data_IF_281656532509
#
_entry.id   IF_281656532509
#
_cell.length_a   1.000
_cell.length_b   1.000
_cell.length_c   1.000
_cell.angle_alpha   90.00
_cell.angle_beta   90.00
_cell.angle_gamma   90.00
#
_symmetry.space_group_name_H-M   'P 1'
#
loop_
_entity.id
_entity.type
_entity.pdbx_description
1 polymer ?
#
# COMPACT_ATOMS: atom_id res chain seq x y z
N UNK A 1 -10.60 -22.64 4.47
CA UNK A 1 -9.62 -21.82 3.80
C UNK A 1 -8.69 -21.88 3.51
N UNK A 2 -8.12 -21.96 1.98
CA UNK A 2 -7.35 -22.00 1.38
C UNK A 2 -7.34 -21.95 -0.07
N UNK A 3 -8.01 -20.75 -0.49
CA UNK A 3 -8.37 -20.42 -2.11
C UNK A 3 -8.09 -19.00 -2.82
N UNK A 4 -8.15 -18.40 -1.74
CA UNK A 4 -8.04 -16.69 -1.88
C UNK A 4 -6.40 -16.49 -1.87
N UNK A 5 -5.76 -17.64 -1.05
CA UNK A 5 -4.16 -16.87 -0.41
C UNK A 5 -3.33 -16.36 -2.17
N UNK A 6 -3.68 -16.94 -3.26
CA UNK A 6 -3.09 -17.07 -4.58
C UNK A 6 -2.68 -16.52 -5.14
N UNK A 7 -3.73 -14.69 -5.37
CA UNK A 7 -3.37 -14.05 -6.56
C UNK A 7 -2.11 -13.17 -6.73
N UNK A 8 -1.32 -12.96 -5.69
CA UNK A 8 0.06 -12.02 -5.24
C UNK A 8 0.85 -13.03 -5.84
N UNK A 9 0.43 -14.41 -4.90
CA UNK A 9 1.51 -15.14 -5.36
C UNK A 9 1.62 -15.95 -6.81
N UNK A 10 0.38 -15.83 -8.00
CA UNK A 10 0.28 -16.09 -9.24
C UNK A 10 1.34 -15.03 -9.58
N UNK A 11 1.03 -13.68 -9.54
CA UNK A 11 1.72 -12.70 -9.87
C UNK A 11 3.41 -12.44 -9.84
N UNK A 12 3.60 -13.02 -8.58
CA UNK A 12 4.76 -13.36 -7.82
C UNK A 12 5.45 -14.30 -8.77
N UNK A 13 5.29 -15.10 -8.54
CA UNK A 13 5.64 -16.82 -9.46
C UNK A 13 5.78 -16.49 -11.03
N UNK A 14 5.34 -15.65 -11.31
CA UNK A 14 5.30 -15.52 -12.98
C UNK A 14 5.90 -13.87 -12.90
N UNK A 15 6.85 -13.45 -12.42
CA UNK A 15 7.60 -12.61 -12.26
C UNK A 15 6.56 -11.27 -12.78
N UNK A 16 5.11 -11.63 -12.31
CA UNK A 16 4.37 -9.98 -13.50
C UNK A 16 4.03 -9.13 -11.96
N UNK A 17 4.33 -7.54 -12.55
CA UNK A 17 3.99 -6.56 -11.29
C UNK A 17 2.78 -5.92 -12.25
N UNK A 18 1.72 -5.30 -10.97
CA UNK A 18 0.50 -4.23 -11.43
C UNK A 18 0.70 -3.06 -11.67
N UNK A 19 0.90 -2.41 -12.77
CA UNK A 19 1.04 -0.96 -12.58
C UNK A 19 -0.83 -0.72 -12.24
N UNK A 20 -1.61 -1.18 -12.45
CA UNK A 20 -2.87 -0.31 -11.79
C UNK A 20 -3.44 -1.73 -11.66
N UNK A 21 -3.68 -2.76 -11.37
CA UNK A 21 -4.76 -3.78 -10.91
C UNK A 21 -4.98 -3.95 -9.61
N UNK A 22 -4.07 -3.86 -8.83
CA UNK A 22 -4.24 -3.79 -7.36
C UNK A 22 -5.18 -2.39 -7.03
N UNK A 23 -6.26 -1.70 -7.72
CA UNK A 23 -7.66 -1.51 -7.17
C UNK A 23 -8.61 -2.13 -6.87
N UNK A 24 -9.46 -1.21 -5.95
CA UNK A 24 -10.73 -2.21 -5.68
C UNK A 24 -11.88 -2.02 -7.20
N UNK A 25 -11.85 -0.86 -7.81
CA UNK A 25 -12.75 -1.58 -9.16
C UNK A 25 -11.28 -2.66 -10.00
N UNK A 26 -10.63 -3.51 -9.67
CA UNK A 26 -9.88 -4.53 -10.34
C UNK A 26 -9.99 -5.41 -9.47
N UNK A 27 -11.17 -5.97 -8.40
CA UNK A 27 -11.52 -6.97 -7.92
C UNK A 27 -13.08 -7.42 -7.77
N UNK A 28 -12.81 -8.39 -8.52
CA UNK A 28 -13.85 -9.04 -8.29
C UNK A 28 -14.86 -9.79 -7.40
N UNK A 29 -15.44 -9.56 -5.89
CA UNK A 29 -15.84 -10.92 -5.01
C UNK A 29 -16.87 -11.22 -5.57
N UNK A 30 -17.60 -12.80 -5.16
CA UNK A 30 -18.40 -13.33 -5.16
C UNK A 30 -18.53 -14.24 -3.69
N UNK A 31 -19.65 -14.48 -3.51
CA UNK A 31 -20.21 -15.47 -1.99
C UNK A 31 -20.03 -16.73 -3.04
N UNK A 32 -19.30 -17.59 -2.60
CA UNK A 32 -19.10 -18.94 -3.19
C UNK A 32 -19.89 -20.04 -2.21
N UNK A 33 -20.73 -20.42 -2.78
CA UNK A 33 -21.34 -21.82 -1.97
C UNK A 33 -21.01 -23.25 -1.66
N UNK A 34 -20.49 -23.10 -0.67
CA UNK A 34 -19.42 -24.18 0.06
C UNK A 34 -20.34 -25.82 -0.96
N UNK A 35 -21.26 -26.01 -0.97
CA UNK A 35 -21.44 -26.88 -1.48
C UNK A 35 -21.95 -27.76 -3.26
N UNK A 36 -22.45 -26.53 -3.49
CA UNK A 36 -22.42 -26.29 -4.84
C UNK A 36 -21.45 -25.69 -5.77
N UNK A 37 -20.21 -25.06 -5.27
CA UNK A 37 -19.49 -24.01 -5.57
C UNK A 37 -20.02 -23.18 -6.55
N UNK A 38 -21.15 -22.34 -6.28
CA UNK A 38 -21.59 -21.57 -7.16
C UNK A 38 -21.20 -20.15 -6.59
N UNK A 39 -21.21 -19.39 -7.38
CA UNK A 39 -20.62 -17.74 -7.04
C UNK A 39 -22.33 -17.31 -7.50
N UNK A 40 -22.52 -16.54 -5.90
CA UNK A 40 -23.40 -14.99 -6.42
C UNK A 40 -23.21 -14.13 -5.78
N UNK A 41 -23.62 -12.94 -6.40
CA UNK A 41 -23.60 -11.53 -5.75
C UNK A 41 -24.23 -11.28 -4.67
N UNK A 42 -25.20 -11.53 -4.72
CA UNK A 42 -26.09 -11.74 -3.71
C UNK A 42 -25.51 -11.96 -2.22
N UNK A 43 -26.02 -11.04 -0.83
CA UNK A 43 -25.15 -11.25 0.07
C UNK A 43 -26.19 -12.33 0.64
N UNK A 44 -25.45 -13.40 1.54
CA UNK A 44 -25.86 -14.98 1.78
C UNK A 44 -26.98 -14.53 3.03
N UNK A 45 -28.46 -15.02 2.09
CA UNK A 45 -29.83 -15.17 2.81
C UNK A 45 -29.83 -16.12 3.92
N UNK A 46 -29.20 -16.04 5.32
CA UNK A 46 -29.43 -17.60 5.66
C UNK A 46 -28.13 -17.97 6.24
N UNK A 47 -28.56 -19.35 7.00
CA UNK A 47 -27.36 -19.91 7.83
C UNK A 47 -26.55 -21.11 6.87
N UNK A 48 -26.41 -20.82 5.59
CA UNK A 48 -25.48 -21.53 4.55
C UNK A 48 -24.00 -20.75 4.59
N UNK A 49 -23.28 -22.22 4.84
CA UNK A 49 -21.85 -21.87 4.73
C UNK A 49 -21.42 -21.32 3.23
N UNK A 50 -21.12 -19.81 3.51
CA UNK A 50 -20.43 -19.28 2.52
C UNK A 50 -19.25 -18.95 2.71
N UNK A 51 -18.23 -18.56 1.40
CA UNK A 51 -17.02 -18.01 1.81
C UNK A 51 -16.60 -17.90 0.40
N UNK A 52 -16.03 -15.97 1.27
CA UNK A 52 -15.95 -14.88 0.03
C UNK A 52 -14.89 -15.02 -1.09
N UNK A 53 -15.01 -15.42 -2.05
CA UNK A 53 -14.00 -15.70 -3.54
C UNK A 53 -13.47 -14.25 -3.77
N UNK A 54 -12.61 -13.65 -3.93
CA UNK A 54 -11.68 -12.63 -4.75
C UNK A 54 -10.81 -13.43 -5.65
N UNK A 55 -11.32 -12.74 -7.25
CA UNK A 55 -10.16 -12.70 -8.11
C UNK A 55 -9.50 -10.88 -8.81
N UNK A 56 -8.60 -11.03 -9.04
CA UNK A 56 -8.19 -10.09 -9.89
C UNK A 56 -8.67 -9.91 -11.20
N UNK A 57 -9.03 -9.21 -12.16
CA UNK A 57 -8.72 -8.21 -13.50
C UNK A 57 -7.65 -7.39 -13.75
N UNK A 58 -8.11 -7.25 -15.40
CA UNK A 58 -7.19 -6.69 -16.11
C UNK A 58 -5.75 -6.51 -15.91
N UNK A 59 -5.36 -7.36 -16.59
CA UNK A 59 -3.73 -7.80 -16.71
C UNK A 59 -3.26 -6.68 -18.08
N UNK A 60 -3.97 -5.88 -18.57
CA UNK A 60 -4.04 -5.11 -19.41
C UNK A 60 -2.40 -4.73 -19.72
N UNK A 61 -1.85 -3.72 -18.03
CA UNK A 61 -0.75 -2.84 -17.58
C UNK A 61 0.12 -3.89 -17.02
N UNK A 62 0.13 -5.01 -16.64
CA UNK A 62 0.82 -5.75 -15.98
C UNK A 62 2.54 -5.69 -16.77
N UNK A 63 3.49 -5.88 -16.09
CA UNK A 63 4.75 -5.82 -16.68
C UNK A 63 5.39 -7.29 -16.40
N UNK A 64 6.09 -8.08 -17.38
CA UNK A 64 7.28 -8.81 -16.88
C UNK A 64 8.42 -8.70 -18.30
N UNK A 65 9.26 -9.51 -18.13
CA UNK A 65 9.94 -9.49 -19.25
C UNK A 65 9.81 -9.10 -20.52
N UNK A 66 8.77 -9.69 -20.74
CA UNK A 66 7.90 -9.62 -22.68
C UNK A 66 7.33 -8.03 -22.28
N UNK A 67 6.61 -7.86 -21.72
CA UNK A 67 5.41 -6.10 -21.57
C UNK A 67 6.86 -5.68 -21.89
N UNK A 68 7.88 -5.63 -20.59
CA UNK A 68 8.99 -4.44 -20.70
C UNK A 68 9.27 -4.29 -21.98
N UNK A 69 9.80 -5.56 -22.79
CA UNK A 69 10.53 -5.10 -24.06
C UNK A 69 9.73 -4.93 -25.23
N UNK A 70 8.25 -5.39 -25.44
CA UNK A 70 7.39 -5.54 -26.34
C UNK A 70 6.46 -4.17 -26.37
N UNK A 71 5.80 -3.79 -25.33
CA UNK A 71 4.84 -2.43 -24.97
C UNK A 71 5.42 -1.44 -24.30
N UNK A 72 6.15 -1.58 -23.77
CA UNK A 72 7.02 -0.47 -23.23
C UNK A 72 8.16 -0.07 -23.64
N UNK A 73 9.13 -0.74 -24.48
CA UNK A 73 10.23 -0.22 -24.90
C UNK A 73 11.07 -0.30 -23.55
N UNK A 74 12.67 0.64 -23.95
CA UNK A 74 13.66 0.40 -23.21
C UNK A 74 13.70 1.56 -22.06
N UNK A 75 12.33 2.40 -21.82
CA UNK A 75 12.19 3.21 -21.11
C UNK A 75 11.22 2.96 -19.91
N UNK A 76 10.85 1.92 -20.10
CA UNK A 76 9.76 1.31 -19.09
C UNK A 76 8.14 2.29 -19.24
N UNK A 77 7.29 1.37 -18.56
CA UNK A 77 5.75 2.05 -18.12
C UNK A 77 6.27 3.59 -17.73
N UNK A 78 5.38 4.62 -18.66
CA UNK A 78 5.38 6.01 -17.89
C UNK A 78 4.40 6.52 -16.43
N UNK A 79 4.44 7.20 -16.13
CA UNK A 79 3.49 7.69 -14.77
C UNK A 79 2.06 7.47 -15.56
N UNK A 80 1.96 7.99 -16.85
CA UNK A 80 0.28 7.38 -17.06
C UNK A 80 -0.52 6.18 -17.76
N UNK A 81 0.76 5.39 -17.30
CA UNK A 81 0.19 4.02 -17.55
C UNK A 81 0.14 3.36 -15.91
N UNK A 82 0.39 4.20 -14.77
CA UNK A 82 0.32 4.09 -13.29
C UNK A 82 -0.96 4.22 -12.80
N UNK A 83 -1.26 3.53 -11.52
CA UNK A 83 -2.05 4.48 -11.07
C UNK A 83 -1.95 5.02 -9.92
N UNK A 84 -2.08 6.63 -9.86
CA UNK A 84 -0.76 7.15 -9.09
C UNK A 84 -1.44 7.19 -7.57
N UNK A 85 -2.51 7.00 -7.24
CA UNK A 85 -3.13 6.85 -5.78
C UNK A 85 -2.59 5.40 -4.92
N UNK A 86 -2.10 4.67 -5.95
CA UNK A 86 -2.05 3.14 -5.75
C UNK A 86 -0.39 3.26 -5.75
N UNK A 87 0.42 4.08 -6.57
CA UNK A 87 1.62 3.96 -6.69
C UNK A 87 2.63 3.73 -5.68
N UNK A 88 3.75 3.33 -5.37
CA UNK A 88 4.62 3.42 -3.99
C UNK A 88 5.71 4.57 -4.60
N UNK A 89 6.43 4.92 -3.42
CA UNK A 89 6.90 6.66 -3.20
C UNK A 89 8.57 5.91 -4.54
N UNK A 90 8.78 5.05 -3.99
CA UNK A 90 9.62 4.74 -5.53
C UNK A 90 9.88 4.85 -6.75
N UNK A 91 8.24 5.01 -7.52
CA UNK A 91 7.77 4.94 -8.68
C UNK A 91 7.39 6.37 -8.92
N UNK A 92 6.94 6.94 -8.28
CA UNK A 92 6.67 8.20 -7.72
C UNK A 92 8.41 9.24 -7.79
N UNK A 93 9.30 9.07 -7.48
CA UNK A 93 10.83 9.47 -7.15
C UNK A 93 11.63 9.31 -7.91
N UNK A 94 11.95 8.14 -9.19
CA UNK A 94 12.38 7.66 -9.64
C UNK A 94 11.67 6.30 -11.07
N UNK A 95 11.99 7.38 -12.00
CA UNK A 95 11.61 6.71 -13.63
C UNK A 95 11.91 5.83 -13.71
N UNK A 96 13.05 4.98 -13.35
CA UNK A 96 13.50 3.50 -13.85
C UNK A 96 13.39 2.49 -12.40
N UNK A 97 12.70 2.90 -11.74
CA UNK A 97 12.22 1.83 -11.06
C UNK A 97 12.40 0.50 -10.92
N UNK A 98 11.81 0.35 -11.97
CA UNK A 98 11.61 -1.11 -12.43
C UNK A 98 12.75 -2.00 -12.72
N UNK A 99 14.18 -1.28 -13.31
CA UNK A 99 15.51 -1.77 -13.59
C UNK A 99 16.19 -2.66 -12.58
N UNK A 100 15.42 -2.50 -11.06
CA UNK A 100 15.69 -3.07 -9.48
C UNK A 100 15.61 -4.65 -9.94
N UNK A 101 16.24 -5.18 -8.78
CA UNK A 101 16.18 -6.69 -8.40
C UNK A 101 14.69 -7.09 -8.54
N UNK A 102 14.54 -8.09 -9.38
CA UNK A 102 12.88 -8.53 -9.56
C UNK A 102 12.19 -9.00 -7.61
N UNK A 103 13.00 -8.93 -6.84
CA UNK A 103 12.86 -9.34 -5.59
C UNK A 103 12.21 -8.21 -4.92
N UNK A 104 12.75 -6.95 -5.05
CA UNK A 104 12.64 -5.34 -4.67
C UNK A 104 11.38 -4.82 -5.78
N UNK A 105 11.16 -5.22 -6.65
CA UNK A 105 10.72 -4.46 -7.98
C UNK A 105 9.16 -4.95 -7.55
N UNK A 106 8.98 -6.53 -7.36
CA UNK A 106 7.82 -7.30 -6.85
C UNK A 106 6.93 -6.38 -5.65
N UNK A 107 7.74 -5.96 -4.66
CA UNK A 107 7.10 -4.97 -3.44
C UNK A 107 6.34 -3.88 -3.90
N UNK A 108 6.56 -3.96 -5.25
CA UNK A 108 5.14 -2.53 -5.47
C UNK A 108 4.14 -3.02 -5.42
N UNK A 109 3.54 -4.12 -5.90
CA UNK A 109 1.76 -4.69 -5.30
C UNK A 109 1.71 -4.80 -4.19
N UNK A 110 3.05 -4.75 -3.62
CA UNK A 110 2.55 -5.02 -1.69
C UNK A 110 2.33 -3.69 -1.55
N UNK A 111 3.12 -2.27 -1.65
CA UNK A 111 2.49 -1.49 -1.58
C UNK A 111 1.08 -1.19 -2.12
N UNK A 112 0.56 -1.73 -2.88
CA UNK A 112 -0.88 -1.34 -3.91
C UNK A 112 -1.37 -1.80 -2.52
N UNK A 113 -1.15 -3.30 -1.92
CA UNK A 113 -2.15 -3.97 -1.41
C UNK A 113 -2.50 -3.10 0.21
N UNK A 114 -1.20 -2.50 0.47
CA UNK A 114 -1.16 -1.77 1.53
C UNK A 114 -2.65 -0.64 1.61
N UNK A 115 -2.48 0.15 0.54
CA UNK A 115 -3.24 1.33 -0.01
C UNK A 115 -4.71 0.75 0.01
N UNK A 116 -4.91 -0.30 -1.08
CA UNK A 116 -6.48 -0.80 -0.86
C UNK A 116 -6.68 -1.36 0.36
N UNK A 117 -5.85 -2.01 1.46
CA UNK A 117 -6.68 -1.86 3.01
C UNK A 117 -7.06 -0.50 3.66
N UNK A 118 -6.13 -0.21 3.06
CA UNK A 118 -6.68 1.48 3.84
C UNK A 118 -7.84 2.45 3.25
N UNK A 119 -7.82 1.51 1.93
CA UNK A 119 -9.35 2.12 1.12
C UNK A 119 -10.34 1.67 1.82
N UNK A 120 -10.43 0.50 1.97
CA UNK A 120 -11.42 -0.84 2.64
C UNK A 120 -11.87 0.25 3.75
N UNK A 121 -10.52 0.73 4.73
CA UNK A 121 -10.96 1.11 6.39
C UNK A 121 -11.53 2.95 6.38
N UNK A 122 -11.36 3.31 4.90
CA UNK A 122 -11.56 5.04 5.02
C UNK A 122 -12.19 5.11 4.02
N UNK A 123 -12.92 4.18 3.23
CA UNK A 123 -14.48 4.20 2.13
C UNK A 123 -13.86 5.21 1.29
N UNK A 124 -12.33 5.94 0.81
CA UNK A 124 -12.70 6.32 -0.25
C UNK A 124 -10.83 5.82 -0.87
N UNK A 125 -10.77 6.43 -2.53
CA UNK A 125 -9.25 5.82 -2.77
C UNK A 125 -8.45 7.15 -2.22
N UNK A 126 -8.76 7.83 -2.08
CA UNK A 126 -8.15 8.97 -1.82
C UNK A 126 -7.42 9.09 -0.50
N UNK A 127 -6.92 7.70 0.12
CA UNK A 127 -5.60 7.74 1.38
C UNK A 127 -5.06 8.52 1.97
N UNK A 128 -4.56 9.20 0.61
CA UNK A 128 -3.27 9.92 1.25
C UNK A 128 -3.34 11.79 0.70
N UNK A 129 -4.84 11.55 1.13
CA UNK A 129 -5.55 13.42 0.53
C UNK A 129 -4.92 14.45 1.71
N UNK A 130 -4.56 15.71 1.23
CA UNK A 130 -4.13 16.26 2.55
C UNK A 130 -5.58 17.28 2.98
N UNK A 131 -5.69 17.22 4.49
CA UNK A 131 -6.80 18.31 4.40
C UNK A 131 -6.57 19.78 3.79
N UNK A 132 -7.79 20.13 3.51
CA UNK A 132 -8.41 21.79 2.91
C UNK A 132 -7.01 22.83 3.62
N UNK A 133 -7.04 22.95 4.81
CA UNK A 133 -5.98 23.69 5.61
C UNK A 133 -4.78 23.10 5.52
N UNK A 134 -4.61 21.73 5.14
CA UNK A 134 -2.71 21.70 5.45
C UNK A 134 -2.46 21.75 3.51
N UNK A 135 -2.89 21.37 3.13
CA UNK A 135 -3.22 22.14 1.20
C UNK A 135 -2.87 23.77 1.19
N UNK A 136 -4.03 24.33 1.50
CA UNK A 136 -3.67 25.58 1.29
C UNK A 136 -2.86 26.43 2.18
N UNK A 137 -2.27 26.00 2.94
CA UNK A 137 -0.96 26.36 3.74
C UNK A 137 0.39 26.06 2.95
N UNK A 138 0.02 24.69 2.25
CA UNK A 138 1.45 24.34 1.77
C UNK A 138 1.39 25.25 0.15
N UNK A 139 0.14 25.41 -0.54
CA UNK A 139 0.44 26.23 -1.64
C UNK A 139 0.87 27.46 -1.70
N UNK A 140 0.77 27.96 -0.36
CA UNK A 140 1.15 29.37 -0.21
C UNK A 140 3.11 29.56 -0.14
N UNK A 141 3.38 28.36 0.39
CA UNK A 141 4.36 27.71 0.57
C UNK A 141 5.13 27.46 -0.97
N UNK A 142 4.51 27.06 -1.79
CA UNK A 142 4.83 26.43 -3.02
C UNK A 142 4.78 27.49 -4.61
N UNK A 143 4.50 28.76 -3.85
CA UNK A 143 4.13 29.50 -4.69
C UNK A 143 5.55 30.13 -5.81
N UNK A 144 4.58 29.88 -7.38
CA UNK A 144 5.97 29.70 -8.42
C UNK A 144 6.49 28.34 -8.51
N UNK A 145 6.50 27.43 -8.20
CA UNK A 145 6.50 26.08 -8.20
C UNK A 145 5.96 25.57 -9.34
N UNK A 146 6.16 24.44 -10.21
CA UNK A 146 5.91 23.87 -11.52
C UNK A 146 4.75 22.97 -11.04
N UNK A 147 3.63 22.55 -11.46
CA UNK A 147 2.60 21.66 -10.91
C UNK A 147 2.99 20.23 -10.52
N UNK A 148 3.73 19.66 -11.52
CA UNK A 148 4.62 18.24 -11.28
C UNK A 148 5.68 18.37 -9.92
N UNK A 149 6.08 19.12 -9.29
CA UNK A 149 6.65 19.40 -8.19
C UNK A 149 5.39 19.71 -7.27
N UNK A 150 4.63 20.52 -7.74
CA UNK A 150 4.06 20.32 -6.22
C UNK A 150 2.76 19.51 -5.95
N UNK A 151 2.41 18.62 -6.76
CA UNK A 151 2.06 17.08 -6.47
C UNK A 151 2.82 16.39 -5.97
N UNK A 152 4.12 16.29 -6.14
CA UNK A 152 5.04 15.60 -5.10
C UNK A 152 5.41 16.11 -4.19
N UNK A 153 5.46 17.18 -3.83
CA UNK A 153 5.08 18.09 -2.50
C UNK A 153 4.00 17.93 -1.54
N UNK A 154 2.66 17.79 -2.16
CA UNK A 154 1.74 16.91 -1.16
C UNK A 154 1.69 15.71 -0.68
N UNK A 155 1.83 15.15 -2.38
CA UNK A 155 2.38 13.64 -1.90
C UNK A 155 3.03 13.38 -0.28
N UNK A 156 4.49 13.84 -0.54
CA UNK A 156 5.43 14.05 0.30
C UNK A 156 4.91 13.93 1.58
N UNK A 157 4.31 15.34 1.89
CA UNK A 157 3.64 15.84 2.62
C UNK A 157 2.46 14.99 3.70
N UNK A 158 1.73 13.52 2.76
CA UNK A 158 0.69 13.16 3.22
C UNK A 158 1.30 12.37 3.52
N UNK A 159 2.68 11.46 3.02
CA UNK A 159 3.53 10.86 3.78
C UNK A 159 4.29 10.65 5.47
N UNK A 160 4.49 11.97 5.16
CA UNK A 160 4.68 12.82 6.68
C UNK A 160 3.40 12.35 7.92
N UNK A 161 2.62 13.07 7.04
CA UNK A 161 1.00 12.83 8.28
C UNK A 161 0.72 11.57 8.14
N UNK A 162 0.66 10.55 7.14
CA UNK A 162 0.71 8.98 7.42
C UNK A 162 1.83 8.15 8.26
N UNK A 163 2.82 8.99 8.73
CA UNK A 163 4.03 8.50 9.42
C UNK A 163 4.63 6.95 8.76
N UNK A 164 4.43 7.48 7.12
CA UNK A 164 5.05 6.55 5.67
C UNK A 164 6.83 7.24 5.80
N UNK A 165 6.99 8.36 5.62
CA UNK A 165 8.00 9.40 5.70
C UNK A 165 8.30 10.40 7.01
N UNK A 166 9.30 9.49 7.37
CA UNK A 166 10.21 10.21 8.21
C UNK A 166 11.77 11.04 8.20
N UNK A 167 11.62 12.72 8.26
CA UNK A 167 12.46 13.36 7.67
C UNK A 167 13.98 13.00 8.77
N UNK A 168 14.70 12.75 8.46
CA UNK A 168 16.19 12.84 9.25
C UNK A 168 16.76 11.26 10.15
N UNK A 169 15.39 10.51 9.93
CA UNK A 169 15.78 9.33 10.01
C UNK A 169 16.21 8.02 9.10
N UNK A 170 17.60 8.37 8.86
CA UNK A 170 18.09 7.15 7.93
C UNK A 170 18.51 5.92 8.27
N UNK A 171 17.29 5.36 8.62
CA UNK A 171 16.97 3.59 9.18
C UNK A 171 18.22 2.67 8.49
N UNK A 172 18.76 3.39 8.32
CA UNK A 172 20.46 2.46 7.97
C UNK A 172 21.50 2.96 9.03
N UNK A 173 21.20 3.36 9.97
CA UNK A 173 22.68 3.98 10.69
C UNK A 173 22.45 3.78 12.09
N UNK A 174 21.37 2.78 12.87
CA UNK A 174 20.76 2.49 13.98
C UNK A 174 21.71 1.47 14.78
N UNK A 175 22.33 0.37 13.74
CA UNK A 175 22.56 -0.45 14.87
C UNK A 175 24.24 -0.41 15.17
N UNK A 176 24.71 0.72 14.87
CA UNK A 176 26.22 0.90 15.44
C UNK A 176 26.57 2.39 15.68
N UNK A 177 26.15 2.67 16.70
CA UNK A 177 26.73 4.34 17.20
C UNK A 177 26.04 4.02 18.67
N UNK A 178 26.57 4.45 19.87
CA UNK A 178 26.71 4.76 21.31
C UNK A 178 25.55 5.30 21.94
N UNK A 179 24.52 5.02 22.52
CA UNK A 179 24.01 6.32 23.32
C UNK A 179 24.61 7.26 24.07
N UNK A 180 24.51 8.43 23.15
CA UNK A 180 25.09 9.40 24.03
C UNK A 180 24.78 10.92 23.13
N UNK A 181 24.11 11.73 22.58
CA UNK A 181 24.75 13.05 22.22
C UNK A 181 23.80 13.28 21.10
N UNK A 182 22.39 13.61 20.50
CA UNK A 182 22.10 14.84 19.95
C UNK A 182 20.60 14.59 19.74
N UNK A 183 20.50 15.85 20.64
CA UNK A 183 19.01 16.47 21.46
C UNK A 183 18.86 17.40 20.25
N UNK A 184 18.54 16.96 18.94
CA UNK A 184 18.30 17.99 17.68
C UNK A 184 16.66 17.82 17.80
N UNK A 185 16.21 19.70 18.30
CA UNK A 185 14.78 20.05 17.92
C UNK A 185 14.44 19.67 16.60
N UNK A 186 13.58 18.64 16.38
CA UNK A 186 12.47 18.55 15.89
C UNK A 186 12.15 18.97 15.09
N UNK A 187 11.73 19.80 13.99
CA UNK A 187 10.69 20.97 13.26
C UNK A 187 9.12 20.25 13.59
N UNK A 188 9.11 18.72 13.79
CA UNK A 188 7.94 18.28 14.19
C UNK A 188 7.87 17.21 15.32
N UNK A 189 6.89 17.62 16.33
CA UNK A 189 6.63 16.47 17.84
C UNK A 189 6.32 15.73 17.16
N UNK A 190 6.86 14.68 15.76
CA UNK A 190 5.79 13.62 15.40
C UNK A 190 6.30 12.71 15.92
N UNK A 191 6.54 11.68 17.46
CA UNK A 191 6.83 10.38 17.38
C UNK A 191 5.52 9.29 16.26
N UNK A 192 6.39 9.08 15.31
CA UNK A 192 5.11 8.19 14.20
C UNK A 192 5.15 6.83 15.22
N UNK A 193 4.75 6.83 16.48
CA UNK A 193 4.19 5.14 16.77
C UNK A 193 3.09 4.71 16.43
N UNK A 194 2.54 3.74 16.97
CA UNK A 194 1.59 2.79 16.17
C UNK A 194 0.29 3.96 16.85
N UNK A 195 0.32 4.14 18.04
CA UNK A 195 -1.21 4.44 18.42
C UNK A 195 -0.89 5.71 17.81
N UNK A 196 -0.48 6.71 17.21
CA UNK A 196 -0.16 7.75 16.57
C UNK A 196 -0.55 7.55 14.91
N UNK A 197 -0.29 6.53 14.24
CA UNK A 197 -0.63 6.10 13.22
C UNK A 197 -1.89 5.32 13.38
N UNK A 198 -2.46 4.67 14.24
CA UNK A 198 -4.25 4.26 14.30
C UNK A 198 -4.81 5.86 14.52
N UNK A 199 -4.54 6.63 15.32
CA UNK A 199 -5.36 8.08 16.19
C UNK A 199 -6.04 8.31 14.22
N UNK A 200 -4.42 8.75 13.04
CA UNK A 200 -4.57 9.07 12.00
C UNK A 200 -5.29 8.36 11.26
N UNK A 201 -5.35 7.07 11.20
CA UNK A 201 -6.50 6.75 10.55
C UNK A 201 -7.70 6.61 10.70
N UNK A 202 -7.64 6.08 12.09
CA UNK A 202 -9.42 6.36 12.92
C UNK A 202 -9.81 7.93 12.54
N UNK A 203 -9.31 8.53 12.82
CA UNK A 203 -9.30 10.29 12.55
C UNK A 203 -9.84 10.47 11.15
N UNK A 204 -9.62 9.97 9.92
CA UNK A 204 -10.03 10.14 8.57
C UNK A 204 -11.43 9.22 8.31
N UNK A 205 -11.19 7.96 9.11
CA UNK A 205 -12.32 6.91 8.72
C UNK A 205 -13.63 7.41 9.21
N UNK A 206 -14.26 8.34 8.33
CA UNK A 206 -15.84 8.28 8.30
C UNK A 206 -16.83 7.78 9.48
N UNK A 207 -16.61 6.40 9.92
CA UNK A 207 -17.52 5.63 11.34
C UNK A 207 -16.16 5.74 12.57
N UNK A 208 -14.98 6.56 12.07
CA UNK A 208 -14.37 6.29 13.42
C UNK A 208 -14.09 4.85 14.02
N UNK A 209 -14.08 4.17 13.46
CA UNK A 209 -13.78 3.14 13.69
C UNK A 209 -11.96 2.22 13.61
N UNK A 210 -11.45 2.99 12.69
CA UNK A 210 -10.35 2.47 12.50
C UNK A 210 -9.41 0.99 12.21
N UNK A 211 -8.27 0.68 12.52
CA UNK A 211 -7.96 -0.83 12.31
C UNK A 211 -9.04 -1.92 13.27
N UNK A 212 -9.49 -2.77 12.62
CA UNK A 212 -10.25 -3.99 13.13
C UNK A 212 -9.36 -4.50 14.61
N UNK A 213 -7.89 -4.76 14.41
CA UNK A 213 -6.96 -4.98 15.46
C UNK A 213 -5.68 -4.57 15.46
N UNK A 214 -4.50 -4.73 16.26
CA UNK A 214 -3.32 -4.15 16.06
C UNK A 214 -2.27 -4.68 15.02
N UNK A 215 -3.33 -6.45 14.63
CA UNK A 215 -2.16 -6.89 13.82
C UNK A 215 -2.52 -6.32 11.84
N UNK A 216 -3.79 -6.09 11.93
CA UNK A 216 -4.19 -5.32 11.21
C UNK A 216 -3.06 -3.83 10.63
N UNK A 217 -3.17 -3.65 11.47
CA UNK A 217 -2.35 -1.85 12.10
C UNK A 217 -1.02 -2.71 11.47
N UNK A 218 -0.45 -3.29 11.93
CA UNK A 218 1.21 -4.32 11.60
C UNK A 218 1.05 -4.07 10.30
N UNK A 219 0.27 -4.64 10.00
CA UNK A 219 0.35 -5.46 8.39
C UNK A 219 0.25 -4.35 7.63
N UNK A 220 -0.68 -3.36 7.97
CA UNK A 220 -0.40 -2.09 6.86
C UNK A 220 1.15 -1.46 6.87
N UNK A 221 1.37 -1.43 8.50
CA UNK A 221 2.31 -0.37 8.40
C UNK A 221 3.72 -0.96 7.43
N UNK A 222 3.77 -2.66 7.59
CA UNK A 222 4.99 -3.28 6.95
C UNK A 222 4.77 -3.31 5.31
N UNK A 223 3.38 -3.10 5.00
CA UNK A 223 3.05 -2.98 3.52
C UNK A 223 3.51 -1.32 3.16
N UNK A 224 3.14 -0.70 3.78
CA UNK A 224 3.72 0.58 3.52
C UNK A 224 4.83 1.31 3.82
N UNK A 225 5.90 0.94 4.01
CA UNK A 225 7.21 1.22 3.93
C UNK A 225 8.03 1.96 3.10
N UNK A 226 8.43 2.89 3.41
CA UNK A 226 8.91 3.31 2.92
C UNK A 226 10.13 3.08 1.48
N UNK A 227 11.06 2.74 2.45
CA UNK A 227 12.22 1.50 1.34
C UNK A 227 11.66 0.04 1.24
N UNK A 228 11.58 0.19 -0.38
CA UNK A 228 11.21 -1.08 -0.95
C UNK A 228 11.87 -2.68 -0.44
N UNK A 229 13.43 -2.20 -0.23
CA UNK A 229 13.67 -4.10 0.67
C UNK A 229 13.00 -3.87 1.81
N UNK A 230 12.75 -3.04 2.59
CA UNK A 230 12.43 -3.31 3.44
C UNK A 230 10.73 -3.89 4.23
N UNK A 231 10.46 -3.20 2.87
CA UNK A 231 8.75 -3.88 2.75
C UNK A 231 7.98 -5.30 2.59
N UNK A 232 7.44 -5.66 3.45
CA UNK A 232 6.71 -6.68 3.69
C UNK A 232 6.41 -7.60 1.90
N UNK A 233 7.17 -8.96 1.57
CA UNK A 233 7.09 -9.74 0.56
C UNK A 233 5.51 -10.47 0.58
N UNK A 234 5.26 -10.96 -0.49
CA UNK A 234 4.05 -11.70 -0.46
C UNK A 234 4.34 -12.71 0.43
N UNK A 235 5.13 -13.61 0.52
CA UNK A 235 5.86 -14.83 1.04
C UNK A 235 5.43 -14.45 3.04
N UNK A 236 6.29 -13.37 3.51
CA UNK A 236 5.90 -12.26 4.40
C UNK A 236 4.73 -12.35 4.93
N UNK A 237 3.74 -11.85 3.88
CA UNK A 237 2.70 -11.06 4.34
C UNK A 237 1.38 -12.44 4.48
N UNK A 238 1.98 -13.69 4.18
CA UNK A 238 0.94 -14.77 4.16
C UNK A 238 0.64 -15.05 5.08
N UNK A 239 2.31 -15.06 6.23
CA UNK A 239 2.70 -15.52 7.28
C UNK A 239 2.22 -14.85 8.76
N UNK A 240 2.13 -13.33 8.10
CA UNK A 240 1.60 -12.07 8.98
C UNK A 240 0.22 -12.72 9.84
N UNK A 241 1.34 -12.19 11.14
CA UNK A 241 -0.31 -12.75 12.69
C UNK A 241 -1.72 -12.23 12.29
N UNK A 242 -1.92 -11.30 11.38
CA UNK A 242 -3.23 -11.02 10.90
C UNK A 242 -3.70 -12.09 10.17
N UNK A 243 -3.22 -12.91 9.37
CA UNK A 243 -3.70 -14.56 8.77
C UNK A 243 -3.76 -15.37 9.51
N UNK A 244 -2.92 -15.38 11.00
CA UNK A 244 -3.27 -16.50 11.43
C UNK A 244 -4.27 -16.69 12.27
N UNK A 245 -4.58 -18.06 12.62
CA UNK A 245 -5.78 -18.53 13.78
C UNK A 245 -5.81 -17.93 14.88
N UNK A 246 -6.58 -17.14 15.75
CA UNK A 246 -6.07 -17.62 17.45
C UNK A 246 -5.34 -18.45 17.46
N UNK A 247 -4.32 -18.46 19.04
CA UNK A 247 -3.91 -19.89 19.20
C UNK A 247 -4.97 -20.09 19.77
N UNK A 248 -5.25 -21.80 19.75
CA UNK A 248 -5.75 -22.97 20.36
C UNK A 248 -5.48 -23.34 21.56
N UNK A 249 -6.37 -22.26 22.71
CA UNK A 249 -6.39 -22.88 24.09
C UNK A 249 -6.51 -24.19 24.22
#
# INVERSE_FOLDING_TARGET
>A
MRRTEYTCLILRDNALISLGMLLLENMVICFEDEDTGRCSMESPSGDKSTHIKMRIIDFGSAIDEFTMKHLYGPNGPSRFEQTSEYSPPEALLNASWFQGATSITMKYDMWSVGVVILELILGSPHVFQLSARTHALLDQHLEGWNEGTKELAYKLRSFMEMCILIPGSSLKHHRSRNKKDLVGVWPASWKCSEEYFSHQVKSRDPLKLGFPNVWALRLVRQLLVWEPEERLSVDDALQHPYFQPPPKN
#
